data_IF_159277964711
#
_entry.id   IF_159277964711
#
_cell.length_a   1.000
_cell.length_b   1.000
_cell.length_c   1.000
_cell.angle_alpha   90.00
_cell.angle_beta   90.00
_cell.angle_gamma   90.00
#
_symmetry.space_group_name_H-M   'P 1'
#
loop_
_entity.id
_entity.type
_entity.pdbx_description
1 polymer ?
#
# COMPACT_ATOMS: atom_id res chain seq x y z
N UNK A 1 -19.17 20.87 34.57
CA UNK A 1 -18.54 19.76 34.19
C UNK A 1 -17.40 20.25 33.53
N UNK A 2 -16.31 19.83 34.01
CA UNK A 2 -14.94 19.94 33.56
C UNK A 2 -14.95 18.89 32.33
N UNK A 3 -14.63 18.92 30.96
CA UNK A 3 -13.86 18.15 30.35
C UNK A 3 -12.80 17.38 30.31
N UNK A 4 -12.48 16.26 30.91
CA UNK A 4 -11.45 15.52 31.32
C UNK A 4 -10.96 15.10 29.87
N UNK A 5 -9.36 15.57 29.82
CA UNK A 5 -8.47 15.75 28.69
C UNK A 5 -8.20 14.00 28.58
N UNK A 6 -8.84 13.73 27.43
CA UNK A 6 -8.42 12.51 27.50
C UNK A 6 -6.72 12.76 26.71
N UNK A 7 -5.50 12.38 27.18
CA UNK A 7 -4.59 12.59 27.06
C UNK A 7 -4.15 11.27 26.03
N UNK A 8 -4.05 11.42 24.64
CA UNK A 8 -3.51 10.63 23.06
C UNK A 8 -2.17 10.32 23.90
N UNK A 9 -1.78 9.12 24.73
CA UNK A 9 -0.19 9.15 25.09
C UNK A 9 0.08 7.59 23.91
N UNK A 10 0.40 8.32 22.55
CA UNK A 10 0.94 7.59 22.07
C UNK A 10 2.11 8.66 21.48
N UNK A 11 3.33 7.74 21.68
CA UNK A 11 4.69 8.30 20.97
C UNK A 11 4.65 8.94 19.72
N UNK A 12 4.83 10.19 19.56
CA UNK A 12 4.87 10.52 18.14
C UNK A 12 6.07 9.99 17.35
N UNK A 13 5.60 9.98 16.17
CA UNK A 13 6.07 8.69 15.39
C UNK A 13 7.48 9.43 15.08
N UNK A 14 8.39 9.85 14.92
CA UNK A 14 9.98 9.96 14.73
C UNK A 14 9.99 10.38 13.50
N UNK A 15 10.29 12.10 13.41
CA UNK A 15 9.92 12.46 12.14
C UNK A 15 10.94 11.97 11.50
N UNK A 16 11.14 11.70 9.38
CA UNK A 16 12.09 11.07 9.10
C UNK A 16 13.24 12.18 9.38
N UNK A 17 14.46 11.70 9.99
CA UNK A 17 15.53 12.38 9.93
C UNK A 17 15.99 12.74 8.73
N UNK A 18 17.09 13.75 8.78
CA UNK A 18 17.61 14.68 7.85
C UNK A 18 18.14 13.56 6.75
N UNK A 19 18.06 12.90 6.75
CA UNK A 19 18.38 11.66 5.50
C UNK A 19 17.80 11.78 4.29
N UNK A 20 18.49 12.21 2.92
CA UNK A 20 18.14 12.36 2.07
C UNK A 20 16.79 10.97 1.53
N UNK A 21 15.82 11.31 1.29
CA UNK A 21 14.95 10.41 0.84
C UNK A 21 15.45 9.12 -0.56
N UNK A 22 15.33 8.15 -0.64
CA UNK A 22 15.99 7.54 -2.02
C UNK A 22 15.08 6.50 -2.60
N UNK A 23 14.75 6.78 -3.65
CA UNK A 23 14.01 5.70 -4.58
C UNK A 23 14.72 5.24 -5.93
N UNK A 24 14.85 3.79 -5.52
CA UNK A 24 15.60 2.87 -6.55
C UNK A 24 14.33 3.01 -7.73
N UNK A 25 14.34 3.18 -9.01
CA UNK A 25 13.60 3.42 -9.99
C UNK A 25 13.86 2.62 -11.39
N UNK A 26 14.12 1.79 -11.92
CA UNK A 26 14.06 0.85 -12.77
C UNK A 26 12.98 0.56 -14.44
N UNK A 27 13.70 0.37 -15.63
CA UNK A 27 12.74 -0.32 -16.82
C UNK A 27 13.00 -1.28 -17.45
N UNK A 28 11.77 -2.21 -18.18
CA UNK A 28 12.18 -3.17 -18.26
C UNK A 28 10.99 -3.75 -18.83
N UNK A 29 10.90 -4.87 -19.05
CA UNK A 29 9.98 -5.79 -19.86
C UNK A 29 9.92 -7.41 -19.25
N UNK A 30 10.43 -7.69 -17.90
CA UNK A 30 10.63 -8.97 -17.18
C UNK A 30 10.36 -8.61 -15.73
N UNK A 31 9.10 -8.59 -14.67
CA UNK A 31 8.41 -7.78 -13.85
C UNK A 31 9.66 -9.10 -12.81
N UNK A 32 9.50 -10.42 -12.98
CA UNK A 32 10.87 -10.82 -11.72
C UNK A 32 11.74 -10.13 -11.86
N UNK A 33 12.34 -9.84 -12.51
CA UNK A 33 14.15 -9.18 -12.88
C UNK A 33 13.80 -7.76 -12.50
N UNK A 34 12.85 -7.28 -12.82
CA UNK A 34 12.84 -5.59 -12.48
C UNK A 34 12.59 -4.95 -11.12
N UNK A 35 11.56 -5.92 -10.48
CA UNK A 35 11.65 -6.11 -8.95
C UNK A 35 12.58 -6.33 -8.29
N UNK A 36 13.47 -6.91 -8.89
CA UNK A 36 14.81 -7.95 -8.07
C UNK A 36 15.72 -6.62 -8.33
N UNK A 37 16.17 -5.97 -9.34
CA UNK A 37 16.71 -5.14 -9.98
C UNK A 37 16.34 -3.79 -9.01
N UNK A 38 14.95 -3.68 -8.41
CA UNK A 38 14.79 -2.03 -7.95
C UNK A 38 15.33 -1.96 -6.40
N UNK A 39 15.60 -3.70 -6.21
CA UNK A 39 15.67 -3.90 -4.40
C UNK A 39 17.74 -3.42 -4.49
N UNK A 40 17.79 -3.79 -5.43
CA UNK A 40 19.41 -4.00 -5.49
C UNK A 40 20.30 -2.82 -5.35
N UNK A 41 20.02 -1.71 -4.99
CA UNK A 41 20.56 0.02 -4.19
C UNK A 41 20.12 0.10 -2.82
N UNK A 42 19.48 -1.18 -2.49
CA UNK A 42 18.77 -1.05 -1.31
C UNK A 42 18.88 -2.14 -0.28
N UNK A 43 19.59 -2.70 -0.58
CA UNK A 43 19.90 -4.34 -0.21
C UNK A 43 20.70 -3.92 1.40
N UNK A 44 21.59 -3.15 1.16
CA UNK A 44 22.13 -2.73 2.77
C UNK A 44 21.65 -2.59 3.59
N UNK A 45 20.32 -2.05 3.54
CA UNK A 45 19.26 -1.26 4.54
C UNK A 45 17.98 -1.77 5.05
N UNK A 46 18.44 -3.11 4.08
CA UNK A 46 17.32 -3.85 4.08
C UNK A 46 17.76 -4.96 4.62
N UNK A 47 18.80 -5.67 4.53
CA UNK A 47 19.40 -6.83 4.78
C UNK A 47 19.71 -5.93 6.62
N UNK A 48 20.12 -5.04 7.05
CA UNK A 48 19.87 -4.30 8.33
C UNK A 48 18.49 -4.22 8.77
N UNK A 49 17.65 -4.05 7.98
CA UNK A 49 16.38 -3.82 8.73
C UNK A 49 15.27 -4.56 8.90
N UNK A 50 15.78 -6.35 8.62
CA UNK A 50 15.23 -7.32 8.58
C UNK A 50 15.85 -8.03 9.65
N UNK A 51 16.78 -7.49 10.00
CA UNK A 51 17.59 -8.00 11.28
C UNK A 51 16.77 -8.53 12.31
N UNK A 52 16.42 -9.81 12.72
CA UNK A 52 15.69 -10.31 14.08
C UNK A 52 13.96 -10.30 13.89
N UNK A 53 13.66 -9.34 12.72
CA UNK A 53 12.40 -9.24 12.46
C UNK A 53 11.81 -10.74 11.74
N UNK A 54 10.02 -10.59 11.83
CA UNK A 54 9.15 -11.40 10.84
C UNK A 54 9.32 -10.51 9.31
N UNK A 55 9.50 -10.56 8.30
CA UNK A 55 9.70 -10.36 7.31
C UNK A 55 7.87 -10.33 6.48
N UNK A 56 6.87 -9.72 6.68
CA UNK A 56 5.84 -9.40 5.98
C UNK A 56 5.28 -9.06 4.45
N UNK A 57 5.49 -9.82 3.40
CA UNK A 57 4.95 -9.28 1.94
C UNK A 57 3.35 -8.96 2.07
N UNK A 58 2.87 -7.94 2.21
CA UNK A 58 1.49 -7.39 1.81
C UNK A 58 1.21 -6.88 -0.01
N UNK A 59 0.41 -7.78 0.10
CA UNK A 59 0.22 -8.06 -1.33
C UNK A 59 -0.99 -7.28 -1.32
N UNK A 60 -1.17 -7.07 -2.80
CA UNK A 60 -2.51 -6.16 -3.26
C UNK A 60 -3.16 -7.09 -3.91
N UNK A 61 -4.67 -7.36 -3.57
CA UNK A 61 -5.39 -8.84 -4.20
C UNK A 61 -6.77 -7.79 -3.94
N UNK A 62 -7.13 -7.08 -4.53
CA UNK A 62 -8.59 -6.41 -5.07
C UNK A 62 -9.56 -7.16 -5.34
N UNK A 63 -9.39 -7.47 -6.80
CA UNK A 63 -10.42 -8.11 -7.66
C UNK A 63 -10.03 -9.54 -8.11
N UNK A 64 -10.37 -10.33 -8.97
CA UNK A 64 -10.22 -11.32 -10.40
C UNK A 64 -9.90 -11.36 -11.09
N UNK A 65 -9.33 -9.97 -11.58
CA UNK A 65 -8.54 -9.68 -12.79
C UNK A 65 -7.60 -8.98 -12.37
N UNK A 66 -6.46 -9.86 -12.91
CA UNK A 66 -4.98 -9.69 -12.84
C UNK A 66 -4.37 -8.35 -13.10
N UNK A 67 -4.97 -7.39 -13.37
CA UNK A 67 -4.74 -6.13 -13.48
C UNK A 67 -4.97 -5.28 -12.08
N UNK A 68 -5.88 -5.98 -11.58
CA UNK A 68 -6.55 -5.28 -9.78
C UNK A 68 -5.87 -6.28 -8.53
N UNK A 69 -4.69 -6.60 -9.12
CA UNK A 69 -3.78 -7.44 -8.00
C UNK A 69 -2.40 -7.34 -8.11
N UNK A 70 -1.72 -7.69 -7.40
CA UNK A 70 -0.12 -7.99 -7.58
C UNK A 70 0.05 -8.65 -8.02
N UNK A 71 1.45 -8.95 -9.26
CA UNK A 71 1.27 -10.38 -9.88
C UNK A 71 2.13 -10.94 -9.45
N UNK A 72 2.40 -12.64 -9.16
CA UNK A 72 2.83 -13.25 -8.60
C UNK A 72 4.27 -13.07 -9.01
N UNK A 73 4.51 -13.23 -10.42
CA UNK A 73 5.90 -12.63 -10.39
C UNK A 73 6.83 -11.84 -9.74
N UNK A 74 5.64 -10.62 -9.71
CA UNK A 74 6.42 -9.71 -8.76
C UNK A 74 6.70 -10.14 -7.54
N UNK A 75 5.99 -10.91 -7.01
CA UNK A 75 5.99 -11.56 -5.70
C UNK A 75 7.68 -12.59 -5.46
N UNK A 76 7.35 -12.84 -6.78
CA UNK A 76 9.17 -13.67 -7.16
C UNK A 76 10.32 -13.31 -7.38
N UNK A 77 9.76 -12.28 -8.14
CA UNK A 77 11.41 -11.15 -7.66
C UNK A 77 11.62 -10.56 -6.59
N UNK A 78 10.40 -10.26 -5.21
CA UNK A 78 11.08 -10.12 -3.87
C UNK A 78 11.52 -11.12 -3.52
N UNK A 79 10.96 -12.28 -3.52
CA UNK A 79 11.40 -12.83 -2.77
C UNK A 79 13.21 -13.90 -3.32
N UNK A 80 13.07 -13.85 -4.54
CA UNK A 80 14.29 -14.14 -5.49
C UNK A 80 15.36 -13.20 -4.25
N UNK A 81 14.92 -11.65 -4.46
CA UNK A 81 15.98 -10.83 -3.69
C UNK A 81 15.97 -11.16 -2.02
N UNK A 82 15.40 -11.48 -1.40
CA UNK A 82 15.40 -12.32 0.03
C UNK A 82 16.26 -12.99 0.20
N UNK A 83 15.80 -14.06 -0.48
CA UNK A 83 16.68 -15.33 -0.17
C UNK A 83 17.91 -15.95 0.07
N UNK A 84 18.82 -14.75 -0.46
CA UNK A 84 19.81 -14.58 -0.28
C UNK A 84 20.74 -14.19 1.27
N UNK A 85 19.59 -13.20 1.98
CA UNK A 85 19.48 -11.87 2.85
C UNK A 85 18.62 -12.48 4.15
N UNK A 86 17.12 -13.96 3.92
CA UNK A 86 16.41 -13.79 5.00
C UNK A 86 16.29 -15.27 4.98
N UNK A 87 17.31 -15.90 5.86
CA UNK A 87 17.19 -17.35 6.29
C UNK A 87 15.53 -17.72 6.85
N UNK A 88 14.46 -16.94 7.20
CA UNK A 88 13.51 -17.57 8.10
C UNK A 88 12.49 -17.86 7.07
N UNK A 89 10.91 -18.11 7.43
CA UNK A 89 9.86 -17.87 6.56
C UNK A 89 9.56 -16.62 6.07
N UNK A 90 9.45 -16.46 4.61
CA UNK A 90 8.59 -14.70 4.58
C UNK A 90 7.22 -14.87 4.79
N UNK A 91 6.16 -14.44 5.36
CA UNK A 91 5.00 -14.25 5.47
C UNK A 91 4.50 -13.51 3.95
N UNK A 92 3.93 -14.22 3.13
CA UNK A 92 3.16 -13.09 1.35
C UNK A 92 1.73 -13.25 2.19
N UNK A 93 0.88 -12.37 2.35
CA UNK A 93 -0.25 -12.00 2.94
C UNK A 93 -1.28 -10.95 2.13
N UNK A 94 -2.62 -11.08 2.32
CA UNK A 94 -3.66 -10.14 2.03
C UNK A 94 -4.78 -9.91 2.88
N UNK A 95 -5.19 -8.80 3.06
CA UNK A 95 -6.50 -8.83 4.22
C UNK A 95 -7.79 -8.15 3.27
N UNK A 96 -7.62 -8.95 1.89
CA UNK A 96 -8.62 -8.49 1.14
C UNK A 96 -9.96 -8.49 1.79
N UNK A 97 -10.53 -7.15 1.16
CA UNK A 97 -12.14 -6.93 1.48
C UNK A 97 -12.92 -7.30 0.54
N UNK A 98 -14.47 -7.13 0.58
CA UNK A 98 -15.48 -7.70 -0.38
C UNK A 98 -14.85 -6.94 -1.88
N UNK A 99 -14.97 -7.59 -2.65
CA UNK A 99 -14.55 -7.20 -4.07
C UNK A 99 -15.35 -8.62 -4.75
N UNK A 100 -16.67 -8.05 -5.37
CA UNK A 100 -16.75 -8.54 -6.78
C UNK A 100 -16.71 -10.00 -7.33
N UNK A 101 -18.01 -10.95 -7.73
CA UNK A 101 -18.91 -10.90 -7.03
C UNK A 101 -19.17 -11.99 -5.92
N UNK A 102 -19.53 -11.15 -4.78
CA UNK A 102 -20.15 -12.29 -3.03
C UNK A 102 -18.55 -12.16 -2.65
N UNK A 103 -18.38 -13.03 -1.83
CA UNK A 103 -17.36 -12.97 -0.60
C UNK A 103 -16.25 -13.75 -0.90
N UNK A 104 -15.41 -13.09 -1.17
CA UNK A 104 -14.37 -13.71 -2.09
C UNK A 104 -13.01 -13.30 -0.75
N UNK A 105 -12.95 -14.31 0.05
CA UNK A 105 -12.11 -14.07 1.09
C UNK A 105 -10.16 -13.79 0.37
N UNK A 106 -9.44 -13.55 1.06
CA UNK A 106 -7.86 -13.66 0.45
C UNK A 106 -7.41 -15.34 0.27
N UNK A 107 -7.73 -16.12 0.77
CA UNK A 107 -7.65 -17.57 0.10
C UNK A 107 -7.98 -17.54 -1.70
N UNK A 108 -8.88 -17.21 -1.64
CA UNK A 108 -9.62 -17.41 -2.94
C UNK A 108 -8.69 -16.47 -4.04
N UNK A 109 -8.45 -15.27 -3.56
CA UNK A 109 -7.81 -14.90 -4.34
C UNK A 109 -6.25 -15.45 -4.63
N UNK A 110 -5.41 -16.39 -3.56
CA UNK A 110 -4.13 -16.72 -3.96
C UNK A 110 -4.32 -17.72 -4.76
N UNK A 111 -5.80 -18.49 -4.77
CA UNK A 111 -5.65 -19.10 -5.84
C UNK A 111 -5.84 -18.72 -7.13
N UNK A 112 -6.70 -17.49 -7.69
CA UNK A 112 -7.01 -16.89 -8.54
C UNK A 112 -6.06 -16.47 -9.60
N UNK A 113 -5.08 -15.73 -8.52
CA UNK A 113 -3.59 -14.84 -9.03
C UNK A 113 -2.35 -16.21 -9.15
N UNK A 114 -2.45 -17.78 -8.93
CA UNK A 114 -1.42 -18.59 -8.86
C UNK A 114 -0.42 -18.37 -7.73
N UNK A 115 -0.84 -17.62 -6.40
CA UNK A 115 -0.03 -17.73 -5.53
C UNK A 115 0.36 -18.94 -4.92
N UNK A 116 -0.45 -20.13 -5.18
CA UNK A 116 -0.63 -21.43 -4.29
C UNK A 116 0.81 -22.05 -4.60
N UNK A 117 1.46 -21.84 -5.22
CA UNK A 117 2.85 -22.81 -5.18
C UNK A 117 4.31 -21.71 -4.56
N UNK A 118 3.90 -20.42 -4.14
CA UNK A 118 5.14 -20.01 -4.00
C UNK A 118 5.42 -20.55 -2.23
N UNK A 119 4.88 -21.30 -1.81
CA UNK A 119 5.36 -22.35 -0.69
C UNK A 119 6.26 -23.06 -1.01
N UNK A 120 6.05 -24.00 -2.15
CA UNK A 120 6.53 -24.93 -3.02
C UNK A 120 8.41 -24.37 -3.59
N UNK A 121 7.78 -23.39 -4.01
CA UNK A 121 9.39 -22.43 -4.82
C UNK A 121 10.16 -21.74 -3.74
N UNK A 122 9.36 -21.38 -2.71
CA UNK A 122 9.88 -20.61 -1.68
C UNK A 122 10.09 -20.72 -0.46
N UNK A 123 11.03 -20.27 0.80
CA UNK A 123 10.48 -20.83 1.94
C UNK A 123 9.74 -18.91 2.85
N UNK A 124 8.56 -19.69 2.06
CA UNK A 124 7.21 -18.63 2.08
C UNK A 124 5.93 -19.40 2.64
N UNK A 125 5.36 -18.55 3.20
CA UNK A 125 3.79 -18.84 4.04
C UNK A 125 2.96 -18.26 3.44
N UNK A 126 1.57 -18.37 2.56
CA UNK A 126 0.50 -17.42 2.30
C UNK A 126 -0.14 -17.56 3.75
N UNK A 127 -0.99 -16.23 4.14
CA UNK A 127 -1.67 -15.98 5.15
C UNK A 127 -2.70 -14.93 4.76
N UNK A 128 -4.09 -15.43 4.88
CA UNK A 128 -4.92 -14.15 4.99
C UNK A 128 -4.84 -13.65 6.44
N UNK A 129 -4.54 -12.09 6.57
CA UNK A 129 -4.12 -11.10 7.18
C UNK A 129 -5.32 -10.85 8.26
N UNK A 130 -6.26 -11.23 7.73
CA UNK A 130 -7.61 -10.94 8.32
C UNK A 130 -7.65 -12.28 9.83
N UNK A 131 -6.85 -13.57 9.72
CA UNK A 131 -7.25 -14.21 10.49
C UNK A 131 -6.31 -14.19 12.00
N UNK A 132 -5.66 -12.95 11.48
CA UNK A 132 -5.00 -12.65 12.91
C UNK A 132 -5.52 -11.36 13.90
N UNK A 133 -4.51 -11.38 14.92
CA UNK A 133 -4.91 -10.45 15.97
C UNK A 133 -4.92 -8.93 15.76
N UNK A 134 -6.09 -8.37 16.18
CA UNK A 134 -6.92 -7.14 16.10
C UNK A 134 -6.63 -6.64 17.34
N UNK A 135 -6.42 -5.23 17.24
CA UNK A 135 -7.01 -4.22 17.95
C UNK A 135 -7.47 -3.03 17.71
N UNK A 136 -7.77 -1.99 18.14
CA UNK A 136 -8.65 -0.64 17.85
C UNK A 136 -7.93 0.63 17.70
N UNK A 137 -7.95 1.34 16.23
CA UNK A 137 -7.64 2.21 15.98
C UNK A 137 -8.72 3.69 15.83
N UNK A 138 -8.18 5.00 16.27
CA UNK A 138 -9.41 5.45 15.84
C UNK A 138 -9.28 6.15 14.73
N UNK A 139 -10.98 6.61 13.99
CA UNK A 139 -10.70 7.30 12.50
C UNK A 139 -11.92 8.18 12.84
N UNK A 140 -12.20 8.82 11.86
CA UNK A 140 -13.23 9.90 11.90
C UNK A 140 -14.54 9.19 11.35
N UNK A 141 -15.66 9.03 11.65
CA UNK A 141 -17.11 8.59 10.88
C UNK A 141 -17.27 9.31 9.97
N UNK A 142 -18.61 9.06 9.49
CA UNK A 142 -19.28 9.78 8.55
C UNK A 142 -19.96 11.66 9.39
N UNK A 143 -19.75 11.51 9.83
CA UNK A 143 -20.01 12.93 11.03
C UNK A 143 -18.76 13.78 11.61
N UNK A 144 -17.69 12.84 11.37
CA UNK A 144 -16.36 13.96 11.86
C UNK A 144 -16.41 13.72 13.10
N UNK A 145 -16.78 12.06 13.56
CA UNK A 145 -16.74 11.92 15.06
C UNK A 145 -15.54 11.11 14.72
N UNK A 146 -14.78 11.24 16.47
CA UNK A 146 -14.11 9.56 16.75
C UNK A 146 -14.75 7.97 16.16
N UNK A 147 -14.25 7.27 15.69
CA UNK A 147 -14.85 6.12 15.58
C UNK A 147 -13.67 4.67 15.76
N UNK A 148 -13.60 3.76 16.11
CA UNK A 148 -12.53 2.95 16.70
C UNK A 148 -13.30 1.81 15.77
N UNK A 149 -11.97 1.24 14.53
CA UNK A 149 -11.88 0.18 13.45
C UNK A 149 -10.88 -0.80 14.69
N UNK A 150 -10.97 -1.88 14.13
CA UNK A 150 -10.06 -3.21 14.37
C UNK A 150 -9.10 -2.87 13.19
N UNK A 151 -7.46 -3.26 13.72
CA UNK A 151 -6.32 -3.00 12.84
C UNK A 151 -5.67 -4.31 13.22
N UNK A 152 -5.31 -5.03 11.61
CA UNK A 152 -4.48 -6.68 12.45
C UNK A 152 -3.33 -6.37 13.11
N UNK A 153 -2.93 -6.48 13.79
CA UNK A 153 -1.45 -6.04 14.92
C UNK A 153 -0.43 -6.50 14.24
N UNK A 154 -0.20 -7.05 13.18
CA UNK A 154 0.89 -7.56 12.53
C UNK A 154 1.49 -5.80 11.67
N UNK A 155 0.41 -4.96 11.28
CA UNK A 155 0.78 -3.81 10.84
C UNK A 155 0.79 -2.50 11.88
N UNK A 156 1.16 -3.11 13.34
CA UNK A 156 1.33 -2.46 14.37
C UNK A 156 2.71 -2.45 14.74
N UNK A 157 3.38 -4.16 14.70
CA UNK A 157 4.05 -5.12 15.67
C UNK A 157 5.46 -4.32 15.20
N UNK A 158 6.06 -3.72 16.24
CA UNK A 158 7.99 -3.17 15.39
C UNK A 158 8.66 -4.26 15.30
N UNK A 159 8.44 -5.49 15.66
CA UNK A 159 9.34 -6.97 15.44
C UNK A 159 9.11 -7.09 13.66
N UNK A 160 8.09 -6.53 13.15
CA UNK A 160 7.78 -7.43 11.53
C UNK A 160 8.18 -6.01 10.85
N UNK A 161 9.06 -6.56 9.88
CA UNK A 161 9.72 -5.44 8.61
C UNK A 161 8.39 -6.02 7.35
N UNK A 162 7.84 -4.58 7.81
CA UNK A 162 6.22 -4.62 6.46
C UNK A 162 6.78 -4.60 5.13
N UNK A 163 6.59 -4.67 3.96
CA UNK A 163 6.86 -4.39 2.63
C UNK A 163 5.34 -4.64 2.12
N UNK A 164 5.59 -3.50 1.53
CA UNK A 164 3.62 -3.03 0.56
C UNK A 164 4.97 -3.44 -0.58
N UNK A 165 3.73 -4.07 -1.03
CA UNK A 165 3.85 -4.73 -2.80
C UNK A 165 2.94 -4.66 -3.13
N UNK A 166 2.52 -3.76 -4.29
CA UNK A 166 1.92 -3.17 -5.10
C UNK A 166 1.65 -2.96 -6.84
N UNK A 167 0.58 -2.78 -7.78
CA UNK A 167 0.77 -2.20 -8.62
C UNK A 167 -0.06 -0.63 -8.82
N UNK A 168 0.76 0.21 -9.77
CA UNK A 168 -0.09 1.73 -9.97
C UNK A 168 -0.88 1.20 -10.45
N UNK A 169 -1.81 2.02 -9.88
CA UNK A 169 -4.05 1.97 -10.07
C UNK A 169 -4.40 3.53 -9.92
N UNK A 170 -5.04 3.69 -10.26
CA UNK A 170 -6.35 5.17 -10.52
C UNK A 170 -7.23 4.28 -9.72
N UNK A 171 -8.17 5.03 -8.90
CA UNK A 171 -9.17 4.65 -7.96
C UNK A 171 -10.30 5.57 -7.84
N UNK A 172 -11.44 4.91 -7.78
CA UNK A 172 -12.93 6.02 -7.63
C UNK A 172 -12.85 6.88 -6.33
N UNK A 173 -12.32 7.05 -5.03
CA UNK A 173 -12.66 7.84 -4.13
C UNK A 173 -11.37 8.23 -4.04
N UNK A 174 -9.95 7.81 -4.21
CA UNK A 174 -8.69 8.74 -3.49
C UNK A 174 -7.48 9.12 -5.12
N UNK A 175 -8.20 9.31 -5.85
CA UNK A 175 -7.76 8.97 -7.22
C UNK A 175 -6.25 8.14 -7.54
N UNK A 176 -5.21 7.62 -6.42
CA UNK A 176 -4.43 6.50 -6.82
C UNK A 176 -4.60 5.29 -5.75
N UNK A 177 -4.05 4.34 -6.52
CA UNK A 177 -3.76 3.54 -5.35
C UNK A 177 -2.19 3.08 -5.25
N UNK A 178 -1.69 3.08 -4.29
CA UNK A 178 -0.04 2.99 -4.61
C UNK A 178 -0.16 2.19 -3.15
N UNK A 179 1.99 2.78 -2.65
CA UNK A 179 2.62 1.38 -1.35
C UNK A 179 1.16 2.09 -0.38
N UNK A 180 1.46 3.18 0.31
CA UNK A 180 0.83 4.23 1.18
C UNK A 180 -0.83 3.11 1.52
N UNK A 181 -1.51 3.71 0.51
CA UNK A 181 -3.06 3.05 0.30
C UNK A 181 -3.00 1.43 0.30
N UNK A 182 -2.13 0.77 -0.52
CA UNK A 182 -2.07 -0.59 -0.08
C UNK A 182 -2.20 -1.31 1.53
N UNK A 183 -1.43 -0.91 2.26
CA UNK A 183 -0.97 -1.08 3.71
C UNK A 183 -2.26 -0.38 4.51
N UNK A 184 -2.68 0.96 4.35
CA UNK A 184 -3.70 1.84 5.06
C UNK A 184 -4.69 0.89 4.96
N UNK A 185 -4.93 1.25 3.77
CA UNK A 185 -6.73 0.45 3.82
C UNK A 185 -6.46 -1.20 4.02
N UNK A 186 -5.21 -1.99 3.61
CA UNK A 186 -5.38 -2.97 4.11
C UNK A 186 -5.41 -3.45 5.43
N UNK A 187 -4.80 -2.37 6.38
CA UNK A 187 -4.73 -2.67 8.00
C UNK A 187 -6.25 -3.27 8.66
N UNK A 188 -7.19 -2.31 7.97
CA UNK A 188 -8.50 -2.69 8.97
C UNK A 188 -8.70 -3.70 8.30
N UNK A 189 -9.60 -4.68 9.32
CA UNK A 189 -10.06 -6.15 9.24
C UNK A 189 -11.38 -6.34 8.66
N UNK A 190 -11.07 -7.40 7.54
CA UNK A 190 -12.47 -7.65 6.80
C UNK A 190 -12.79 -9.06 6.93
N UNK A 191 -13.31 -9.59 7.96
CA UNK A 191 -14.06 -10.76 8.29
C UNK A 191 -15.24 -11.28 7.39
N UNK A 192 -15.39 -12.05 6.54
CA UNK A 192 -16.10 -12.79 5.86
C UNK A 192 -16.10 -13.71 5.95
N UNK A 193 -16.77 -14.44 7.11
CA UNK A 193 -17.74 -15.89 7.29
C UNK A 193 -19.02 -15.76 6.46
N UNK A 194 -19.19 -16.44 5.61
CA UNK A 194 -20.12 -16.70 4.83
C UNK A 194 -21.82 -16.04 5.50
N UNK A 195 -21.50 -14.84 5.07
CA UNK A 195 -22.97 -13.65 5.33
C UNK A 195 -24.06 -13.93 6.81
N UNK A 196 -22.87 -14.39 7.69
CA UNK A 196 -23.53 -14.20 8.77
C UNK A 196 -23.65 -12.51 9.53
N UNK A 197 -24.36 -12.48 10.28
CA UNK A 197 -24.66 -11.30 11.33
C UNK A 197 -23.31 -10.81 11.44
N UNK A 198 -22.27 -11.69 11.74
CA UNK A 198 -21.11 -11.40 12.76
C UNK A 198 -20.16 -10.68 11.95
N UNK A 199 -20.67 -10.67 9.96
CA UNK A 199 -19.11 -10.34 9.06
C UNK A 199 -19.62 -8.37 9.32
N UNK A 200 -17.86 -8.31 10.04
CA UNK A 200 -17.23 -7.19 9.83
C UNK A 200 -16.36 -6.81 9.01
N UNK A 201 -16.52 -5.77 8.57
CA UNK A 201 -15.45 -5.34 6.96
C UNK A 201 -15.65 -4.01 7.27
N UNK A 202 -14.49 -3.87 8.30
CA UNK A 202 -14.18 -2.53 8.82
C UNK A 202 -13.18 -1.96 7.80
N UNK A 203 -13.17 -2.02 6.70
CA UNK A 203 -12.62 -1.45 5.58
C UNK A 203 -13.84 -0.14 4.94
N UNK A 204 -15.40 -0.28 5.16
CA UNK A 204 -16.73 0.21 5.33
C UNK A 204 -16.06 1.64 5.74
N UNK A 205 -16.10 1.77 6.83
CA UNK A 205 -15.85 2.78 7.71
C UNK A 205 -14.72 3.65 7.54
N UNK A 206 -13.81 2.89 6.80
CA UNK A 206 -12.87 4.00 6.38
C UNK A 206 -13.39 5.16 4.78
N UNK A 207 -14.11 4.24 4.27
CA UNK A 207 -14.86 5.11 3.23
C UNK A 207 -16.33 6.28 3.45
N UNK A 208 -16.17 6.09 5.20
CA UNK A 208 -17.17 6.66 5.52
C UNK A 208 -17.31 8.36 5.29
N UNK A 209 -18.04 9.41 5.15
CA UNK A 209 -18.14 10.43 5.08
C UNK A 209 -17.58 11.28 3.75
N UNK A 210 -17.78 10.82 2.71
CA UNK A 210 -17.03 11.57 1.40
C UNK A 210 -15.37 11.61 1.46
N UNK A 211 -15.18 12.06 0.35
CA UNK A 211 -13.57 12.21 -0.04
C UNK A 211 -12.60 12.65 0.56
N UNK A 212 -13.44 13.92 1.17
CA UNK A 212 -12.23 14.57 2.47
C UNK A 212 -11.96 13.65 3.39
N UNK A 213 -13.14 13.09 4.04
CA UNK A 213 -13.10 12.02 5.13
C UNK A 213 -11.96 10.81 5.03
N UNK A 214 -12.28 10.29 3.51
CA UNK A 214 -11.44 8.79 2.97
C UNK A 214 -10.07 9.28 3.29
N UNK A 215 -9.45 10.32 2.71
CA UNK A 215 -8.09 10.79 2.45
C UNK A 215 -7.79 10.76 4.00
N UNK A 216 -8.56 11.81 4.95
CA UNK A 216 -8.30 11.84 6.27
C UNK A 216 -8.11 10.62 7.27
N UNK A 217 -8.59 9.92 6.67
CA UNK A 217 -8.89 8.37 7.81
C UNK A 217 -7.73 7.48 7.14
N UNK A 218 -7.58 7.65 5.59
CA UNK A 218 -5.86 6.99 5.26
C UNK A 218 -5.52 7.50 5.66
N UNK A 219 -4.98 9.19 6.10
CA UNK A 219 -3.82 9.23 7.08
C UNK A 219 -3.76 9.09 8.32
N UNK A 220 -5.24 9.09 9.44
CA UNK A 220 -5.06 8.93 10.29
C UNK A 220 -4.56 7.38 10.72
N UNK A 221 -4.63 6.55 10.00
CA UNK A 221 -3.92 5.09 9.84
C UNK A 221 -2.40 5.20 9.48
N UNK A 222 -2.08 5.49 8.18
CA UNK A 222 -0.67 5.85 8.04
C UNK A 222 0.04 6.55 9.20
N UNK A 223 -0.32 7.21 9.63
CA UNK A 223 0.07 8.02 10.82
C UNK A 223 0.83 6.61 12.01
N UNK A 224 0.36 5.45 12.29
CA UNK A 224 0.48 4.45 13.04
C UNK A 224 0.93 3.31 11.75
N UNK A 225 0.73 2.84 11.22
CA UNK A 225 0.67 1.77 10.26
C UNK A 225 1.52 2.48 8.93
N UNK A 226 3.02 1.61 9.15
CA UNK A 226 4.03 2.20 8.10
C UNK A 226 5.14 0.97 7.58
N UNK A 227 4.74 0.95 6.26
CA UNK A 227 5.45 -0.22 5.56
C UNK A 227 7.10 0.36 6.00
N UNK A 228 7.99 -0.82 6.18
CA UNK A 228 9.45 -0.29 5.96
C UNK A 228 10.28 -0.90 4.77
N UNK A 229 9.27 -0.79 3.95
CA UNK A 229 10.09 -0.66 2.46
C UNK A 229 8.44 -0.87 1.55
N UNK A 230 8.41 -0.42 0.59
CA UNK A 230 7.39 0.08 -0.49
C UNK A 230 8.16 -0.12 -1.58
N UNK A 231 7.46 -1.26 -2.56
CA UNK A 231 7.72 -1.85 -3.65
C UNK A 231 6.65 -1.44 -4.67
N UNK A 232 6.72 -0.73 -5.98
CA UNK A 232 5.70 -0.77 -6.77
C UNK A 232 6.16 -1.96 -8.27
N UNK A 233 5.69 -2.65 -8.77
CA UNK A 233 5.27 -3.15 -10.03
C UNK A 233 4.49 -2.49 -10.70
N UNK A 234 4.78 -1.68 -11.68
CA UNK A 234 4.87 -0.86 -12.61
C UNK A 234 5.19 -1.44 -14.43
N UNK A 235 4.78 -3.10 -14.30
CA UNK A 235 5.44 -3.40 -15.57
C UNK A 235 3.71 -3.25 -16.23
N UNK A 236 3.04 -3.55 -15.64
CA UNK A 236 1.68 -2.81 -16.60
C UNK A 236 0.65 -2.25 -14.85
N UNK A 237 0.50 -1.23 -15.40
CA UNK A 237 -0.83 -0.14 -14.55
C UNK A 237 -1.70 -0.49 -14.97
N UNK A 238 -3.12 0.38 -14.19
CA UNK A 238 -4.25 0.46 -14.13
C UNK A 238 -4.97 1.74 -14.43
N UNK A 239 -5.14 2.28 -15.22
CA UNK A 239 -5.88 3.49 -15.75
C UNK A 239 -7.09 3.83 -15.90
N UNK A 240 -7.93 5.03 -15.74
CA UNK A 240 -9.74 4.90 -15.76
C UNK A 240 -10.57 4.60 -14.53
N UNK A 241 -11.21 3.57 -14.49
CA UNK A 241 -12.25 3.17 -13.38
C UNK A 241 -11.79 2.29 -12.53
N UNK A 242 -10.31 2.36 -12.53
CA UNK A 242 -9.38 2.07 -10.76
C UNK A 242 -10.50 1.94 -9.72
N UNK A 243 -10.34 0.70 -8.91
CA UNK A 243 -9.31 0.29 -8.71
C UNK A 243 -9.63 -1.48 -9.16
N UNK A 244 -10.63 -1.75 -9.98
CA UNK A 244 -11.13 -2.96 -10.37
C UNK A 244 -12.04 -3.40 -11.49
N UNK A 245 -12.75 -1.77 -12.76
CA UNK A 245 -12.78 -1.59 -13.94
C UNK A 245 -12.19 -0.89 -14.58
N UNK A 246 -10.78 -0.46 -14.75
CA UNK A 246 -10.04 0.48 -15.52
C UNK A 246 -9.69 -0.51 -16.53
N UNK A 247 -8.58 0.15 -17.50
CA UNK A 247 -7.69 -0.27 -18.53
C UNK A 247 -6.14 -0.59 -18.35
N UNK A 248 -5.32 -1.26 -18.85
CA UNK A 248 -3.91 -1.26 -18.90
C UNK A 248 -3.41 -0.38 -19.41
N UNK A 249 -2.50 -0.34 -18.62
CA UNK A 249 -1.28 0.72 -19.19
C UNK A 249 0.05 0.19 -19.33
N UNK A 250 0.68 -0.26 -20.21
CA UNK A 250 2.01 -1.03 -20.63
C UNK A 250 2.88 -0.06 -20.09
N UNK A 251 3.30 0.10 -18.64
CA UNK A 251 4.52 1.23 -18.67
C UNK A 251 6.08 1.02 -18.24
N UNK A 252 6.15 -0.13 -18.03
CA UNK A 252 7.78 -1.27 -18.23
C UNK A 252 8.39 -0.56 -16.93
N UNK A 253 7.56 0.18 -15.76
CA UNK A 253 8.32 0.23 -14.69
C UNK A 253 8.33 -0.28 -13.13
N UNK A 254 9.57 -0.53 -12.53
CA UNK A 254 9.18 -0.55 -10.98
C UNK A 254 9.77 0.47 -9.93
N UNK A 255 9.31 0.21 -9.48
CA UNK A 255 9.89 1.39 -8.43
C UNK A 255 10.48 0.60 -6.71
N UNK A 256 11.56 1.04 -6.09
CA UNK A 256 11.42 0.53 -4.27
C UNK A 256 12.13 1.72 -3.76
N UNK A 257 11.33 1.97 -2.29
CA UNK A 257 12.29 2.79 -1.39
C UNK A 257 11.54 2.66 -0.29
N UNK A 258 12.27 3.06 0.61
CA UNK A 258 12.08 2.90 2.39
C UNK A 258 10.76 3.69 2.89
N UNK A 259 10.98 5.24 2.40
CA UNK A 259 10.11 6.16 2.52
C UNK A 259 8.87 5.81 1.60
N UNK A 260 7.50 5.84 2.06
CA UNK A 260 6.79 5.46 1.31
C UNK A 260 5.61 6.63 0.90
N UNK A 261 5.89 7.91 1.18
CA UNK A 261 5.68 9.18 0.59
C UNK A 261 6.53 8.77 -0.09
N UNK A 262 7.95 9.00 -0.56
CA UNK A 262 8.95 9.72 -1.50
C UNK A 262 8.13 8.71 -3.35
N UNK A 263 8.28 7.08 -2.77
CA UNK A 263 7.95 5.92 -3.15
C UNK A 263 6.40 6.17 -4.08
N UNK A 264 5.42 6.66 -3.36
CA UNK A 264 4.40 7.49 -4.30
C UNK A 264 4.44 8.34 -4.96
N UNK A 265 5.32 9.17 -4.09
CA UNK A 265 5.10 10.23 -5.13
C UNK A 265 5.88 10.29 -6.80
N UNK A 266 6.88 9.80 -6.86
CA UNK A 266 8.24 9.43 -7.54
C UNK A 266 7.07 8.61 -8.66
N UNK A 267 6.33 7.96 -8.32
CA UNK A 267 5.02 6.62 -8.63
C UNK A 267 3.84 7.56 -9.25
N UNK A 268 3.61 8.71 -8.12
CA UNK A 268 2.69 9.59 -8.90
C UNK A 268 3.26 10.49 -10.45
N UNK A 269 4.56 11.24 -10.15
CA UNK A 269 5.06 11.83 -10.84
C UNK A 269 5.05 10.79 -12.61
N UNK A 270 5.28 9.71 -12.13
CA UNK A 270 5.39 8.75 -13.33
C UNK A 270 4.35 8.03 -14.59
N UNK A 271 3.32 8.61 -13.26
CA UNK A 271 1.71 8.50 -13.83
C UNK A 271 1.34 10.24 -14.62
N UNK A 272 1.76 10.48 -14.57
CA UNK A 272 1.66 12.02 -14.72
C UNK A 272 0.26 12.44 -14.06
N UNK A 273 0.27 12.12 -12.66
CA UNK A 273 -1.06 12.26 -11.92
C UNK A 273 -0.68 13.68 -10.72
N UNK A 274 -0.23 14.95 -10.30
CA UNK A 274 -0.09 16.09 -9.67
C UNK A 274 -0.35 15.29 -7.85
N UNK A 275 0.47 15.45 -7.43
CA UNK A 275 0.98 15.12 -6.06
C UNK A 275 -0.25 15.45 -5.12
N UNK A 276 -0.36 16.74 -5.60
CA UNK A 276 -1.20 17.43 -4.49
C UNK A 276 -2.64 17.16 -4.68
N UNK A 277 -3.32 16.60 -5.67
CA UNK A 277 -4.08 15.87 -5.98
C UNK A 277 -4.82 14.87 -5.48
N UNK A 278 -3.42 13.69 -4.56
CA UNK A 278 -3.60 12.80 -3.61
C UNK A 278 -3.57 13.38 -2.04
N UNK A 279 -4.98 13.12 -1.70
CA UNK A 279 -5.30 14.30 -0.02
C UNK A 279 -4.43 13.67 1.43
N UNK A 280 -4.39 12.05 1.29
CA UNK A 280 -3.91 11.21 1.95
C UNK A 280 -1.98 11.17 1.96
N UNK A 281 -1.88 11.43 0.74
CA UNK A 281 -0.25 12.08 0.66
C UNK A 281 0.22 12.90 0.75
N UNK A 282 -1.13 13.99 0.24
CA UNK A 282 -0.03 15.36 0.41
C UNK A 282 -0.06 15.25 2.34
N UNK A 283 -1.54 14.84 2.81
CA UNK A 283 -1.33 15.15 4.46
C UNK A 283 -0.08 14.16 5.21
N UNK A 284 0.18 13.48 4.82
CA UNK A 284 1.08 12.40 5.29
C UNK A 284 2.47 13.67 5.14
N UNK A 285 2.94 13.50 4.10
CA UNK A 285 3.85 14.94 3.63
C UNK A 285 4.01 16.08 4.55
N UNK A 286 2.96 16.71 4.89
CA UNK A 286 2.54 18.12 5.37
C UNK A 286 2.94 17.43 6.90
N UNK A 287 2.54 16.02 7.05
CA UNK A 287 2.60 15.49 8.91
C UNK A 287 4.20 15.27 9.13
N UNK A 288 5.19 15.14 8.20
CA UNK A 288 6.58 14.83 8.26
C UNK A 288 6.47 12.71 8.61
N UNK A 289 5.38 12.29 7.34
CA UNK A 289 5.51 10.73 7.60
C UNK A 289 6.41 10.19 6.32
N UNK A 290 6.67 11.49 5.55
CA UNK A 290 7.94 11.12 4.79
C UNK A 290 8.19 12.14 3.35
N UNK A 291 9.19 12.16 2.62
CA UNK A 291 9.13 12.98 1.73
C UNK A 291 8.47 13.19 0.45
N UNK A 292 7.57 14.63 0.04
CA UNK A 292 6.03 14.65 -0.98
C UNK A 292 7.22 15.37 -2.09
N UNK A 293 8.47 16.34 -1.69
CA UNK A 293 8.93 17.90 -2.59
C UNK A 293 9.71 16.51 -3.23
N UNK A 294 9.57 16.00 -4.44
CA UNK A 294 10.40 15.27 -5.53
C UNK A 294 11.88 15.68 -5.89
N UNK A 295 12.29 17.29 -5.20
CA UNK A 295 13.29 17.94 -5.75
C UNK A 295 14.87 17.40 -4.57
N UNK A 296 14.25 16.40 -3.31
CA UNK A 296 14.83 16.50 -2.40
C UNK A 296 14.26 14.99 -2.39
N UNK A 297 14.16 14.43 -3.21
CA UNK A 297 14.39 12.73 -3.16
C UNK A 297 15.71 12.53 -4.31
N UNK A 298 16.10 11.71 -3.98
CA UNK A 298 17.27 11.32 -4.58
C UNK A 298 16.94 9.65 -5.54
N UNK A 299 16.44 10.00 -6.84
CA UNK A 299 16.26 9.02 -7.31
C UNK A 299 17.19 8.47 -8.36
N UNK A 300 17.43 6.78 -8.01
CA UNK A 300 18.75 5.77 -8.33
C UNK A 300 17.87 5.55 -9.81
N UNK A 301 18.29 5.90 -10.97
CA UNK A 301 17.90 4.64 -12.10
C UNK A 301 18.10 5.14 -13.43
N UNK A 302 16.66 5.67 -14.43
CA UNK A 302 16.95 6.70 -15.62
C UNK A 302 15.99 7.79 -15.34
N UNK A 303 16.44 8.36 -15.94
CA UNK A 303 15.44 9.97 -16.05
C UNK A 303 14.43 9.95 -15.73
N UNK A 304 13.45 10.11 -15.01
CA UNK A 304 11.93 9.89 -14.91
C UNK A 304 11.32 10.39 -15.96
N UNK A 305 12.07 11.84 -16.58
CA UNK A 305 10.88 12.54 -17.39
C UNK A 305 10.91 11.71 -18.75
N UNK A 306 12.12 10.92 -19.11
CA UNK A 306 11.73 10.02 -20.48
C UNK A 306 10.50 8.84 -20.04
N UNK A 307 9.38 8.80 -18.97
CA UNK A 307 9.00 7.24 -18.77
C UNK A 307 7.62 8.30 -18.11
N UNK A 308 7.43 9.23 -18.08
CA UNK A 308 6.11 9.42 -17.76
C UNK A 308 4.70 9.26 -18.75
N UNK A 309 4.13 8.66 -18.38
CA UNK A 309 2.96 8.16 -19.03
C UNK A 309 1.09 8.70 -18.28
N UNK A 310 0.85 9.59 -19.02
CA UNK A 310 -0.52 10.45 -18.13
C UNK A 310 -1.60 9.44 -18.16
N UNK A 311 -1.86 8.90 -17.48
CA UNK A 311 -2.79 8.02 -16.64
C UNK A 311 -4.20 8.61 -16.99
N UNK A 312 -4.83 8.31 -17.99
CA UNK A 312 -6.34 8.77 -17.66
C UNK A 312 -6.90 8.16 -16.09
N UNK A 313 -7.35 9.67 -15.90
CA UNK A 313 -8.55 9.05 -14.44
C UNK A 313 -9.56 8.89 -14.19
N UNK A 314 -9.87 8.13 -13.41
CA UNK A 314 -11.47 7.37 -12.77
C UNK A 314 -12.87 8.88 -13.52
N UNK A 315 -14.12 8.47 -14.11
CA UNK A 315 -14.55 9.15 -14.64
C UNK A 315 -15.32 10.19 -13.62
N UNK A 316 -15.12 10.10 -12.45
CA UNK A 316 -15.83 10.71 -11.48
C UNK A 316 -14.91 11.59 -10.82
N UNK A 317 -13.74 12.00 -11.67
CA UNK A 317 -12.35 12.55 -11.22
C UNK A 317 -12.64 14.09 -10.45
N UNK A 318 -13.87 14.84 -10.79
CA UNK A 318 -14.21 16.65 -10.75
C UNK A 318 -15.32 16.15 -8.93
N UNK A 319 -15.39 14.77 -8.91
CA UNK A 319 -16.56 14.61 -7.76
C UNK A 319 -15.22 14.22 -6.52
N UNK A 320 -14.40 13.52 -7.08
CA UNK A 320 -13.24 13.15 -5.95
C UNK A 320 -12.18 15.02 -5.53
N UNK A 321 -12.13 15.30 -6.28
CA UNK A 321 -11.28 16.85 -6.50
C UNK A 321 -12.22 17.67 -5.45
N UNK A 322 -13.03 17.45 -5.14
CA UNK A 322 -14.03 17.91 -4.32
C UNK A 322 -13.74 17.86 -2.60
N UNK A 323 -12.50 16.87 -2.12
CA UNK A 323 -11.95 16.80 -0.92
C UNK A 323 -10.83 18.31 -0.71
N UNK A 324 -10.59 18.63 -2.26
CA UNK A 324 -9.80 19.99 -1.75
C UNK A 324 -10.78 20.86 -1.23
N UNK A 325 -11.80 21.02 -1.69
CA UNK A 325 -13.22 22.10 -1.04
C UNK A 325 -13.58 22.00 -0.09
N UNK A 326 -13.77 23.65 0.38
CA UNK A 326 -14.13 23.66 1.85
C UNK A 326 -15.96 22.89 1.93
#
# INVERSE_FOLDING_TARGET
>A
MTLGGMAFSGEAAQPFGDSVAVVSFVTGSDRREMVRRALEPLEREIREGIRGKQVVIKANLVGPDPLCATHVDAVRGMLDFLRPIYGKTVIVGDSTGRVYPGPVGTRKHFEIHSYLDLPREYRAKLVDLNDLPSRPLWILDENIRPRPVRIIDTFLDPDVYLISLTCPKTHGDVIATLSVKNVVMGAPVSHYRQAKAEDRNEKVFMHAGGYKNVHYNLFLVARRVRPRLCVIDGLVGMEGNGPTAGTAVEHGIALAGKDMVSVDRVALELMGIPFENVGYLAYCAQAGLGQGDLSKIRIIGPPIGNHIISYKLHENIELQMTWKGL
#
